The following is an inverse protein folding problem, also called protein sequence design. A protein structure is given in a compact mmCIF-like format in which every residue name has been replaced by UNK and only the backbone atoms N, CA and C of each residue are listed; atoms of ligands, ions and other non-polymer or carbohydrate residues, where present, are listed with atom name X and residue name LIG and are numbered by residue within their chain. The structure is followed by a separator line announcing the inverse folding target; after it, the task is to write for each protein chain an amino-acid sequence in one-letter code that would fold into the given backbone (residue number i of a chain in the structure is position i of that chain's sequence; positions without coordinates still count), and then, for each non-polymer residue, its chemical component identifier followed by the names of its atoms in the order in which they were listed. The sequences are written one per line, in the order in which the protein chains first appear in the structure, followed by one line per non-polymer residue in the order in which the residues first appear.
data_IF_503219204926
#
_entry.id   IF_503219204926
#
_cell.length_a   1.000
_cell.length_b   1.000
_cell.length_c   1.000
_cell.angle_alpha   90.00
_cell.angle_beta   90.00
_cell.angle_gamma   90.00
#
_symmetry.space_group_name_H-M   'P 1'
#
loop_
_entity.id
_entity.type
_entity.pdbx_description
1 polymer ?
#
# COMPACT_ATOMS: atom_id res chain seq x y z
N UNK A 1 -22.38 -7.06 18.77
CA UNK A 1 -23.13 -7.21 17.64
C UNK A 1 -23.09 -7.76 16.24
N UNK A 2 -22.82 -9.85 16.85
CA UNK A 2 -22.89 -10.86 15.87
C UNK A 2 -23.68 -12.04 16.77
N UNK A 3 -24.55 -11.72 16.73
CA UNK A 3 -25.60 -12.55 17.31
C UNK A 3 -27.03 -12.85 16.55
N UNK A 4 -26.63 -12.86 15.48
CA UNK A 4 -28.22 -13.30 13.78
C UNK A 4 -27.61 -13.72 12.53
N UNK A 5 -26.62 -14.12 13.07
CA UNK A 5 -26.02 -15.09 11.46
C UNK A 5 -25.25 -16.27 12.07
N UNK A 6 -26.08 -17.19 11.36
CA UNK A 6 -25.84 -18.97 11.38
C UNK A 6 -24.80 -18.92 11.27
N UNK A 7 -24.59 -20.73 11.58
CA UNK A 7 -22.57 -20.94 11.00
C UNK A 7 -22.26 -21.22 9.97
N UNK A 8 -23.02 -20.96 8.82
CA UNK A 8 -22.48 -20.76 7.54
C UNK A 8 -21.93 -19.44 7.23
N UNK A 9 -22.53 -18.33 7.88
CA UNK A 9 -22.05 -16.73 7.34
C UNK A 9 -20.77 -16.62 8.36
N UNK A 10 -20.35 -17.09 9.45
CA UNK A 10 -19.42 -17.13 9.81
C UNK A 10 -18.54 -17.58 9.11
N UNK A 11 -18.25 -18.60 8.36
CA UNK A 11 -17.43 -19.54 7.80
C UNK A 11 -17.15 -18.61 6.78
N UNK A 12 -17.69 -18.04 5.27
CA UNK A 12 -17.80 -17.04 4.55
C UNK A 12 -16.99 -15.84 5.23
N UNK A 13 -17.51 -15.17 6.39
CA UNK A 13 -16.87 -14.07 6.64
C UNK A 13 -14.94 -14.60 6.94
N UNK A 14 -14.95 -15.49 7.37
CA UNK A 14 -13.30 -15.80 8.16
C UNK A 14 -12.54 -16.20 6.61
N UNK A 15 -13.86 -16.77 5.82
CA UNK A 15 -12.39 -16.92 4.54
C UNK A 15 -12.12 -15.39 3.69
N UNK A 16 -13.57 -14.81 3.54
CA UNK A 16 -13.06 -13.83 3.21
C UNK A 16 -12.07 -12.58 3.85
N UNK A 17 -12.16 -12.69 5.26
CA UNK A 17 -10.77 -11.90 6.38
C UNK A 17 -9.35 -12.60 5.87
N UNK A 18 -9.52 -14.14 5.64
CA UNK A 18 -8.04 -14.99 5.63
C UNK A 18 -7.75 -14.13 3.66
N UNK A 19 -8.68 -14.22 2.79
CA UNK A 19 -8.04 -13.88 1.97
C UNK A 19 -7.49 -12.85 1.84
N UNK A 20 -8.21 -11.27 2.74
CA UNK A 20 -7.82 -10.14 2.89
C UNK A 20 -6.60 -9.62 3.16
N UNK A 21 -6.80 -10.72 4.75
CA UNK A 21 -4.86 -10.16 5.12
C UNK A 21 -4.01 -11.02 4.49
N UNK A 22 -3.91 -12.01 4.04
CA UNK A 22 -2.73 -12.65 2.55
C UNK A 22 -2.69 -11.28 1.70
N UNK A 23 -3.60 -10.92 1.06
CA UNK A 23 -3.72 -10.10 0.22
C UNK A 23 -2.70 -8.52 0.69
N UNK A 24 -3.39 -8.20 1.55
CA UNK A 24 -2.31 -7.07 2.22
C UNK A 24 -0.88 -7.32 3.08
N UNK A 25 -0.69 -8.60 3.14
CA UNK A 25 1.06 -9.34 3.42
C UNK A 25 1.59 -9.44 2.30
N UNK A 26 1.18 -9.49 1.49
CA UNK A 26 2.09 -9.52 -0.53
C UNK A 26 1.80 -8.27 -0.72
N UNK A 27 0.92 -7.18 -0.71
CA UNK A 27 0.88 -5.78 -1.08
C UNK A 27 1.99 -5.10 -0.06
N UNK A 28 2.15 -5.44 1.20
CA UNK A 28 3.03 -4.90 1.78
C UNK A 28 4.58 -5.00 1.63
N UNK A 29 4.89 -6.55 1.72
CA UNK A 29 6.06 -6.80 1.48
C UNK A 29 6.27 -6.52 -0.15
N UNK A 30 5.55 -6.54 -1.00
CA UNK A 30 6.00 -6.04 -2.61
C UNK A 30 6.19 -4.63 -2.90
N UNK A 31 5.65 -3.93 -1.91
CA UNK A 31 6.04 -2.45 -1.89
C UNK A 31 6.97 -2.31 -1.21
N UNK A 32 7.60 -2.72 -0.01
CA UNK A 32 8.76 -2.23 0.73
C UNK A 32 9.23 -2.95 0.03
N UNK A 33 9.57 -3.67 -1.01
CA UNK A 33 10.92 -4.58 -1.54
C UNK A 33 11.14 -3.42 -2.96
N UNK A 34 10.08 -3.22 -3.66
CA UNK A 34 9.84 -2.12 -4.34
C UNK A 34 11.13 -0.65 -3.91
N UNK A 35 10.06 -0.28 -2.36
CA UNK A 35 10.88 1.58 -1.76
C UNK A 35 12.37 1.22 -1.68
N UNK A 36 12.44 -0.27 -1.24
CA UNK A 36 14.50 -0.05 -0.76
C UNK A 36 15.12 -0.11 -1.92
N UNK A 37 14.63 -0.99 -2.84
CA UNK A 37 15.19 -1.08 -4.39
C UNK A 37 15.12 0.26 -4.96
N UNK A 38 14.07 1.14 -5.00
CA UNK A 38 14.66 2.22 -5.28
C UNK A 38 15.51 3.28 -4.51
N UNK A 39 15.59 2.96 -3.05
CA UNK A 39 16.60 4.22 -2.68
C UNK A 39 17.73 3.99 -2.55
N UNK A 40 18.13 2.58 -3.05
CA UNK A 40 19.36 1.84 -3.04
C UNK A 40 20.03 2.43 -4.55
N UNK A 41 18.85 2.25 -5.76
CA UNK A 41 19.25 3.00 -7.13
C UNK A 41 19.55 4.27 -6.90
N UNK A 42 18.59 5.02 -6.24
CA UNK A 42 18.89 6.68 -5.89
C UNK A 42 20.19 6.97 -5.28
N UNK A 43 20.41 6.08 -4.48
CA UNK A 43 21.70 6.17 -3.79
C UNK A 43 23.12 5.80 -4.42
N UNK A 44 22.52 4.83 -5.63
CA UNK A 44 23.76 4.79 -6.72
C UNK A 44 23.68 5.74 -7.47
N UNK A 45 22.33 6.26 -8.28
CA UNK A 45 22.73 7.54 -8.87
C UNK A 45 23.03 8.82 -8.26
N UNK A 46 22.85 9.22 -6.94
CA UNK A 46 23.99 9.72 -5.82
C UNK A 46 25.68 10.12 -6.24
N UNK A 47 25.88 8.81 -6.16
CA UNK A 47 27.31 8.31 -5.66
C UNK A 47 28.08 8.02 -7.32
N UNK A 48 27.16 7.54 -8.57
CA UNK A 48 27.88 7.38 -9.24
C UNK A 48 27.60 8.19 -10.58
N UNK A 49 26.57 9.07 -10.24
CA UNK A 49 25.96 9.91 -11.25
C UNK A 49 24.34 9.60 -11.69
N UNK A 50 24.21 10.23 -12.66
CA UNK A 50 22.56 10.07 -12.89
C UNK A 50 22.62 9.21 -14.61
N UNK A 51 24.13 8.88 -14.97
CA UNK A 51 24.12 8.42 -16.16
C UNK A 51 24.53 6.44 -16.29
N UNK A 52 24.70 6.92 -14.63
CA UNK A 52 25.38 4.93 -14.36
C UNK A 52 24.15 4.10 -14.13
N UNK A 53 24.40 2.75 -15.25
CA UNK A 53 23.52 2.08 -15.32
C UNK A 53 23.50 1.33 -13.94
N UNK A 54 22.63 1.95 -13.05
CA UNK A 54 22.46 0.98 -11.10
C UNK A 54 20.99 0.01 -11.77
N UNK A 55 21.59 -1.44 -11.59
CA UNK A 55 20.43 -2.45 -11.50
C UNK A 55 20.73 -2.83 -10.36
N UNK A 56 19.68 -2.84 -9.77
CA UNK A 56 18.86 -3.11 -8.76
C UNK A 56 17.58 -4.23 -8.07
N UNK A 57 18.04 -5.46 -7.94
CA UNK A 57 17.47 -6.78 -7.84
C UNK A 57 16.12 -6.61 -6.71
N UNK A 58 14.95 -6.40 -6.81
CA UNK A 58 13.77 -6.53 -5.92
C UNK A 58 13.81 -7.98 -5.13
N UNK A 59 13.90 -8.86 -5.57
CA UNK A 59 14.28 -10.40 -4.74
C UNK A 59 14.68 -10.51 -3.78
N UNK A 60 15.99 -9.96 -3.27
CA UNK A 60 16.79 -9.92 -2.14
C UNK A 60 15.83 -9.04 -0.95
N UNK A 61 15.46 -8.00 -1.17
CA UNK A 61 14.61 -7.24 -0.24
C UNK A 61 13.30 -8.40 0.06
N UNK A 62 12.54 -8.71 -1.15
CA UNK A 62 11.08 -9.47 -0.22
C UNK A 62 11.90 -10.43 0.60
N UNK A 63 12.71 -11.18 0.45
CA UNK A 63 12.75 -12.54 1.36
C UNK A 63 13.38 -11.69 2.70
N UNK A 64 14.36 -10.64 2.65
CA UNK A 64 14.91 -9.72 4.03
C UNK A 64 13.46 -9.74 4.86
N UNK A 65 12.44 -8.92 4.16
CA UNK A 65 11.59 -8.67 4.60
C UNK A 65 9.86 -9.65 5.27
N UNK A 66 10.43 -10.42 4.39
CA UNK A 66 9.61 -11.36 4.98
C UNK A 66 10.06 -12.67 6.21
N UNK A 67 11.74 -12.76 6.11
CA UNK A 67 12.40 -13.15 7.43
C UNK A 67 11.92 -12.06 9.20
N UNK A 68 11.82 -10.83 8.40
CA UNK A 68 11.48 -9.85 9.84
C UNK A 68 10.12 -10.09 10.07
N UNK A 69 9.09 -10.21 8.75
CA UNK A 69 7.54 -10.59 9.47
C UNK A 69 7.41 -11.73 10.06
N UNK A 70 7.85 -12.69 9.45
CA UNK A 70 8.66 -14.35 10.62
C UNK A 70 8.61 -13.58 11.95
N UNK A 71 9.83 -12.97 11.90
CA UNK A 71 10.70 -12.82 13.70
C UNK A 71 9.50 -11.95 14.36
N UNK A 72 9.22 -10.78 13.79
CA UNK A 72 8.12 -9.91 14.37
C UNK A 72 6.86 -10.64 14.47
N UNK A 73 6.32 -11.52 14.40
CA UNK A 73 5.47 -12.36 14.67
C UNK A 73 5.34 -13.51 15.37
N UNK A 74 6.29 -13.77 15.88
CA UNK A 74 7.05 -14.54 17.21
C UNK A 74 6.95 -13.43 18.82
N UNK A 75 6.54 -12.57 18.52
CA UNK A 75 6.43 -11.34 19.86
C UNK A 75 5.42 -11.57 20.53
N UNK A 76 4.60 -11.89 21.74
CA UNK A 76 3.86 -11.99 22.01
C UNK A 76 3.48 -11.06 23.45
N UNK A 77 3.90 -9.89 23.42
CA UNK A 77 4.14 -8.83 24.27
C UNK A 77 3.39 -7.40 24.02
N UNK A 78 2.10 -7.36 24.48
CA UNK A 78 0.97 -6.49 24.32
C UNK A 78 1.38 -4.81 24.86
N UNK A 79 2.67 -4.62 25.72
CA UNK A 79 2.87 -3.46 26.13
C UNK A 79 3.69 -3.25 25.18
N UNK A 80 4.65 -3.59 23.48
CA UNK A 80 5.27 -2.97 22.57
C UNK A 80 4.18 -2.46 21.86
N UNK A 81 3.11 -2.57 21.81
CA UNK A 81 1.93 -1.78 20.76
C UNK A 81 2.10 -0.57 20.55
N UNK A 82 2.36 0.41 21.59
CA UNK A 82 2.33 1.77 21.82
C UNK A 82 3.24 2.67 20.79
N UNK A 83 4.49 2.09 20.64
CA UNK A 83 5.23 2.72 20.13
C UNK A 83 4.98 2.47 18.64
N UNK A 84 4.23 1.14 18.57
CA UNK A 84 3.83 1.27 17.03
C UNK A 84 2.99 1.92 16.69
N UNK A 85 2.03 2.04 17.54
CA UNK A 85 0.72 3.41 16.98
C UNK A 85 1.29 4.90 17.03
N UNK A 86 2.50 5.60 17.92
CA UNK A 86 2.99 6.10 17.13
C UNK A 86 4.14 6.51 15.94
N UNK A 87 4.74 5.16 15.41
CA UNK A 87 4.81 5.10 14.36
C UNK A 87 4.16 5.34 13.21
N UNK A 88 2.92 4.62 13.24
CA UNK A 88 1.99 4.47 12.02
C UNK A 88 0.95 5.92 12.33
N UNK A 89 0.99 6.68 13.36
CA UNK A 89 0.89 8.19 13.45
C UNK A 89 1.54 8.89 12.52
N UNK A 90 3.13 8.71 12.92
CA UNK A 90 4.29 9.83 11.87
C UNK A 90 4.27 9.30 10.53
N UNK A 91 3.66 8.09 10.69
CA UNK A 91 3.80 7.38 8.74
C UNK A 91 2.59 8.21 8.05
N UNK A 92 1.20 8.34 9.10
CA UNK A 92 0.23 8.84 8.42
C UNK A 92 0.25 10.47 7.79
N UNK A 93 1.03 11.21 8.97
CA UNK A 93 1.80 12.72 8.34
C UNK A 93 2.40 12.93 7.75
N UNK A 94 3.53 11.56 7.50
CA UNK A 94 4.62 12.03 6.51
C UNK A 94 4.00 11.85 5.34
N UNK A 95 2.78 10.66 5.00
CA UNK A 95 2.49 10.39 3.66
C UNK A 95 1.67 11.31 3.17
N UNK A 96 0.54 11.93 4.25
CA UNK A 96 -0.01 13.39 3.96
C UNK A 96 0.88 14.95 3.16
N UNK A 97 2.10 14.86 3.95
CA UNK A 97 2.53 15.78 3.63
C UNK A 97 3.38 15.72 2.17
N UNK A 98 4.39 14.17 1.64
CA UNK A 98 4.73 13.50 0.70
C UNK A 98 3.65 13.99 -0.80
N UNK A 99 2.39 13.84 0.07
CA UNK A 99 0.88 13.75 -1.13
C UNK A 99 0.64 15.43 -1.63
N UNK A 100 0.99 16.29 -0.23
CA UNK A 100 0.61 17.57 -0.64
C UNK A 100 1.84 18.05 -1.82
N UNK A 101 3.13 17.99 -1.01
CA UNK A 101 3.96 18.43 -1.78
C UNK A 101 4.04 18.23 -3.22
N UNK A 102 4.23 16.69 -3.52
CA UNK A 102 3.67 16.12 -4.95
C UNK A 102 2.72 17.08 -5.45
N UNK A 103 1.60 17.05 -5.25
CA UNK A 103 0.58 17.93 -5.76
C UNK A 103 0.53 19.75 -6.14
N UNK A 104 1.10 20.15 -5.05
CA UNK A 104 1.69 21.36 -5.26
C UNK A 104 2.82 21.76 -5.94
N UNK A 105 3.90 20.69 -6.29
CA UNK A 105 5.01 20.90 -7.33
C UNK A 105 4.39 20.71 -8.38
N UNK A 106 3.19 19.84 -8.83
CA UNK A 106 2.84 19.49 -10.04
C UNK A 106 1.70 20.44 -10.47
N UNK A 107 1.04 21.32 -10.11
CA UNK A 107 0.82 22.83 -10.00
C UNK A 107 1.65 23.71 -10.64
N UNK A 108 2.53 23.52 -9.63
CA UNK A 108 3.64 24.91 -10.04
C UNK A 108 4.44 24.92 -11.40
N UNK A 109 5.01 23.34 -11.77
CA UNK A 109 5.31 22.97 -12.90
C UNK A 109 4.54 22.69 -14.33
N UNK A 110 3.70 22.47 -14.01
CA UNK A 110 2.63 22.00 -15.47
C UNK A 110 1.45 22.74 -15.27
N UNK A 111 1.49 23.85 -14.65
CA UNK A 111 0.36 24.67 -14.20
C UNK A 111 -1.44 23.83 -13.66
N UNK A 112 -2.81 24.38 -13.94
CA UNK A 112 -3.84 23.87 -13.52
C UNK A 112 -4.03 22.90 -14.71
N UNK A 113 -3.58 21.17 -14.83
CA UNK A 113 -3.83 20.54 -15.71
C UNK A 113 -5.39 20.70 -16.02
N UNK A 114 -5.34 20.90 -17.04
CA UNK A 114 -7.15 20.42 -18.14
C UNK A 114 -7.51 18.85 -17.41
N UNK A 115 -7.85 18.78 -16.53
CA UNK A 115 -8.56 17.72 -16.21
C UNK A 115 -10.12 17.66 -16.80
N UNK A 116 -10.03 17.00 -18.04
CA UNK A 116 -11.91 16.23 -18.65
C UNK A 116 -12.52 16.16 -17.46
N UNK A 117 -13.74 16.46 -17.54
CA UNK A 117 -14.76 15.79 -16.77
C UNK A 117 -14.95 13.92 -17.08
N UNK A 118 -14.51 13.84 -17.94
CA UNK A 118 -14.85 12.82 -18.46
C UNK A 118 -13.13 11.29 -18.65
N UNK A 119 -12.07 11.80 -17.88
CA UNK A 119 -10.65 11.84 -18.31
C UNK A 119 -10.11 11.61 -19.44
N UNK A 120 -9.21 11.13 -19.41
CA UNK A 120 -8.18 10.76 -20.63
C UNK A 120 -9.38 10.21 -21.53
N UNK A 121 -9.52 10.99 -23.00
CA UNK A 121 -10.22 10.43 -24.36
C UNK A 121 -9.55 9.31 -24.83
N UNK A 122 -10.86 8.46 -25.24
CA UNK A 122 -9.98 6.73 -25.93
C UNK A 122 -9.56 7.61 -27.01
N UNK A 123 -8.44 7.56 -27.02
CA UNK A 123 -7.34 8.13 -28.15
C UNK A 123 -6.66 6.65 -29.34
N UNK A 124 -6.41 7.14 -30.16
CA UNK A 124 -4.97 6.19 -30.96
C UNK A 124 -4.48 5.06 -29.93
N UNK A 125 -3.89 6.13 -28.87
CA UNK A 125 -2.99 5.28 -27.72
C UNK A 125 -3.85 4.81 -26.30
N UNK A 126 -5.08 4.72 -26.50
CA UNK A 126 -5.83 4.61 -24.93
C UNK A 126 -6.48 3.59 -25.73
N UNK A 127 -6.88 2.39 -25.39
CA UNK A 127 -7.58 1.25 -25.51
C UNK A 127 -8.82 1.39 -24.57
N UNK A 128 -10.08 1.33 -24.69
CA UNK A 128 -11.06 0.96 -23.67
C UNK A 128 -10.93 0.27 -23.02
N UNK A 129 -9.69 -0.87 -22.89
CA UNK A 129 -10.06 -2.11 -22.18
C UNK A 129 -8.62 -1.78 -21.41
N UNK A 130 -7.56 -0.52 -21.77
CA UNK A 130 -6.68 0.28 -20.94
C UNK A 130 -7.42 0.87 -19.89
N UNK A 131 -8.29 1.28 -20.24
CA UNK A 131 -9.38 2.24 -19.44
C UNK A 131 -9.87 1.58 -18.14
N UNK A 132 -10.49 0.70 -18.65
CA UNK A 132 -11.19 -0.33 -17.28
C UNK A 132 -10.47 -0.80 -16.51
N UNK A 133 -8.95 -1.40 -17.32
CA UNK A 133 -8.08 -1.88 -16.21
C UNK A 133 -7.73 -0.94 -15.37
N UNK A 134 -7.05 0.30 -15.97
CA UNK A 134 -6.84 0.89 -14.54
C UNK A 134 -8.29 1.48 -13.97
N UNK A 135 -9.46 1.57 -14.38
CA UNK A 135 -10.21 1.87 -13.48
C UNK A 135 -10.71 0.66 -12.32
N UNK A 136 -10.33 -0.63 -12.83
CA UNK A 136 -10.49 -1.43 -11.96
C UNK A 136 -9.30 -1.58 -10.52
N UNK A 137 -7.76 -1.03 -11.52
CA UNK A 137 -6.61 -1.33 -10.87
C UNK A 137 -7.20 -0.64 -8.93
N UNK A 138 -7.53 0.97 -9.91
CA UNK A 138 -7.68 2.27 -9.17
C UNK A 138 -9.24 1.78 -7.34
N UNK A 139 -9.60 0.68 -8.32
CA UNK A 139 -10.66 0.62 -7.28
C UNK A 139 -10.71 -0.36 -6.35
N UNK A 140 -9.61 -1.62 -6.96
CA UNK A 140 -8.70 -2.31 -6.26
C UNK A 140 -7.46 -1.41 -5.19
N UNK A 141 -7.23 -0.61 -5.36
CA UNK A 141 -6.06 -0.37 -4.38
C UNK A 141 -7.22 0.76 -3.71
N UNK A 142 -8.16 1.73 -3.61
CA UNK A 142 -9.23 1.88 -2.74
C UNK A 142 -9.47 1.01 -1.95
N UNK A 143 -9.85 -0.32 -2.35
CA UNK A 143 -10.52 -1.14 -1.66
C UNK A 143 -9.43 -2.09 -0.41
N UNK A 144 -8.33 -2.19 -0.90
CA UNK A 144 -7.38 -2.24 -0.54
C UNK A 144 -6.60 -1.59 0.90
N UNK A 145 -6.92 -0.39 0.55
CA UNK A 145 -6.94 0.63 1.78
C UNK A 145 -7.58 0.88 2.40
N UNK A 146 -8.82 0.30 2.31
CA UNK A 146 -10.25 -0.06 3.40
C UNK A 146 -10.05 -1.11 4.22
N UNK A 147 -8.70 -2.22 3.76
CA UNK A 147 -8.85 -3.23 4.51
C UNK A 147 -8.35 -3.43 6.02
N UNK A 148 -8.19 -1.81 6.18
CA UNK A 148 -7.56 -1.72 7.88
C UNK A 148 -8.40 -2.11 8.36
N UNK A 149 -9.68 -1.47 8.75
CA UNK A 149 -10.86 -1.22 8.98
C UNK A 149 -11.78 -2.68 9.39
N UNK A 150 -11.05 -3.70 9.08
CA UNK A 150 -11.64 -4.98 9.40
C UNK A 150 -10.74 -5.55 11.10
N UNK A 151 -9.37 -4.92 10.90
CA UNK A 151 -8.61 -5.19 11.93
C UNK A 151 -9.08 -4.49 13.33
N UNK A 152 -9.06 -3.09 13.12
CA UNK A 152 -9.91 -2.07 13.67
C UNK A 152 -11.65 -2.38 14.58
N UNK A 153 -12.14 -3.46 13.85
CA UNK A 153 -13.50 -3.99 14.29
C UNK A 153 -13.07 -5.46 15.31
N UNK A 154 -12.39 -5.86 15.03
CA UNK A 154 -12.12 -6.83 15.87
C UNK A 154 -10.91 -6.56 17.46
N UNK A 155 -9.98 -5.06 17.37
CA UNK A 155 -9.83 -4.66 18.66
C UNK A 155 -10.84 -3.98 19.58
N UNK A 156 -12.12 -2.92 18.62
CA UNK A 156 -12.82 -2.79 19.45
C UNK A 156 -14.04 -3.84 20.05
N UNK A 157 -14.01 -4.97 19.36
CA UNK A 157 -15.24 -5.65 20.19
C UNK A 157 -14.62 -6.69 21.04
N UNK A 158 -13.04 -6.25 21.46
CA UNK A 158 -12.73 -6.82 22.76
C UNK A 158 -12.39 -6.24 23.54
N UNK A 159 -12.55 -4.99 23.38
CA UNK A 159 -13.01 -3.54 24.50
C UNK A 159 -13.94 -3.77 25.17
#
# INVERSE_FOLDING_TARGET
MFTYAGTLQHKFCSVAQCGVLIGITIGYTTTTAMSMAAVKRSNCFHKYGHEAACHVPNNPFMVIFAIIQILLSQVPNFHKLTPLSVIAAIMSFSYSFIGIGLSVSKIIGEGIGKTTLTGIPIGKDFTAMEKMWKTLSALGDFAFSYSFCFVLIEIQVRL
#
